data_IF_042920489448
#
_entry.id   IF_042920489448
#
_cell.length_a   1.000
_cell.length_b   1.000
_cell.length_c   1.000
_cell.angle_alpha   90.00
_cell.angle_beta   90.00
_cell.angle_gamma   90.00
#
_symmetry.space_group_name_H-M   'P 1'
#
loop_
_entity.id
_entity.type
_entity.pdbx_description
1 polymer ?
#
# COMPACT_ATOMS: atom_id res chain seq x y z
N UNK A 1 31.35 5.86 11.63
CA UNK A 1 31.22 4.80 11.00
C UNK A 1 31.83 4.53 9.81
N UNK A 2 32.36 3.38 9.93
CA UNK A 2 33.33 3.10 9.40
C UNK A 2 32.44 2.57 8.01
N UNK A 3 33.54 2.82 6.58
CA UNK A 3 32.94 2.55 5.25
C UNK A 3 32.47 1.39 4.98
N UNK A 4 33.21 0.30 5.70
CA UNK A 4 33.20 -1.34 5.63
C UNK A 4 31.81 -1.56 5.49
N UNK A 5 31.37 -0.77 7.09
CA UNK A 5 30.34 -1.12 7.47
C UNK A 5 28.92 -0.60 7.10
N UNK A 6 29.26 0.63 6.34
CA UNK A 6 28.24 0.67 5.07
C UNK A 6 28.04 0.15 3.96
N UNK A 7 29.31 -0.34 3.73
CA UNK A 7 29.15 -1.80 2.53
C UNK A 7 28.46 -2.68 2.66
N UNK A 8 28.76 -3.28 3.77
CA UNK A 8 27.84 -4.20 4.09
C UNK A 8 26.16 -4.04 4.02
N UNK A 9 26.32 -2.97 4.78
CA UNK A 9 24.51 -3.22 4.74
C UNK A 9 24.06 -2.73 3.02
N UNK A 10 24.69 -2.50 2.54
CA UNK A 10 24.39 -2.16 1.15
C UNK A 10 24.64 -3.42 0.42
N UNK A 11 25.11 -4.11 0.61
CA UNK A 11 25.60 -5.48 -0.20
C UNK A 11 24.82 -6.28 0.27
N UNK A 12 24.01 -6.25 1.67
CA UNK A 12 22.83 -7.53 2.42
C UNK A 12 21.62 -6.95 1.46
N UNK A 13 21.59 -4.97 1.14
CA UNK A 13 20.26 -5.03 1.08
C UNK A 13 19.59 -4.98 -0.62
N UNK A 14 21.07 -5.01 -1.01
CA UNK A 14 21.37 -5.37 -2.62
C UNK A 14 20.97 -6.90 -2.65
N UNK A 15 21.64 -7.77 -1.71
CA UNK A 15 20.86 -9.00 -1.79
C UNK A 15 19.82 -9.68 -1.32
N UNK A 16 19.37 -9.13 -0.51
CA UNK A 16 17.93 -9.52 0.27
C UNK A 16 16.80 -8.98 -1.01
N UNK A 17 16.86 -7.73 -1.81
CA UNK A 17 16.34 -7.34 -2.80
C UNK A 17 16.09 -7.91 -3.67
N UNK A 18 17.45 -8.55 -4.68
CA UNK A 18 17.77 -9.34 -5.52
C UNK A 18 16.92 -10.95 -5.24
N UNK A 19 17.26 -11.37 -4.22
CA UNK A 19 16.42 -12.73 -3.27
C UNK A 19 14.94 -12.63 -3.52
N UNK A 20 14.62 -11.34 -2.93
CA UNK A 20 12.85 -11.00 -3.42
C UNK A 20 12.56 -10.62 -4.59
N UNK A 21 13.51 -10.32 -5.43
CA UNK A 21 13.34 -10.25 -6.97
C UNK A 21 13.16 -11.51 -7.75
N UNK A 22 13.82 -12.14 -7.24
CA UNK A 22 14.05 -14.26 -7.50
C UNK A 22 12.85 -14.54 -7.12
N UNK A 23 12.90 -14.24 -5.93
CA UNK A 23 10.65 -14.80 -5.00
C UNK A 23 9.81 -14.36 -6.21
N UNK A 24 10.20 -13.00 -6.84
CA UNK A 24 8.97 -12.91 -6.78
C UNK A 24 8.76 -13.21 -8.74
N UNK A 25 9.89 -13.07 -8.99
CA UNK A 25 9.77 -13.71 -10.43
C UNK A 25 9.44 -15.03 -10.75
N UNK A 26 10.20 -16.12 -9.86
CA UNK A 26 9.48 -17.02 -9.61
C UNK A 26 7.88 -17.26 -9.33
N UNK A 27 7.20 -16.72 -7.96
CA UNK A 27 6.14 -16.21 -7.90
C UNK A 27 5.21 -15.69 -8.75
N UNK A 28 5.14 -14.97 -9.70
CA UNK A 28 5.04 -14.52 -11.15
C UNK A 28 4.90 -15.77 -11.93
N UNK A 29 6.04 -16.11 -12.26
CA UNK A 29 6.54 -17.43 -13.29
C UNK A 29 4.79 -18.78 -12.97
N UNK A 30 5.14 -18.83 -11.77
CA UNK A 30 4.18 -19.86 -10.65
C UNK A 30 3.25 -19.64 -10.99
N UNK A 31 2.83 -18.38 -10.58
CA UNK A 31 1.03 -17.98 -10.76
C UNK A 31 0.59 -17.73 -12.52
N UNK A 32 1.72 -17.65 -12.97
CA UNK A 32 1.19 -17.77 -14.88
C UNK A 32 0.94 -18.82 -15.55
N UNK A 33 1.92 -20.02 -14.56
CA UNK A 33 1.68 -21.49 -14.98
C UNK A 33 0.31 -22.02 -13.93
N UNK A 34 -0.11 -21.42 -13.45
CA UNK A 34 -0.91 -21.95 -12.29
C UNK A 34 -2.32 -21.60 -13.05
N UNK A 35 -2.22 -20.31 -13.39
CA UNK A 35 -3.59 -19.69 -14.15
C UNK A 35 -3.31 -20.30 -15.79
N UNK A 36 -2.27 -20.62 -16.33
CA UNK A 36 -2.07 -21.70 -17.73
C UNK A 36 -3.15 -22.65 -17.58
N UNK A 37 -2.67 -23.72 -16.23
CA UNK A 37 -3.11 -25.03 -15.83
C UNK A 37 -4.81 -24.63 -15.78
N UNK A 38 -4.45 -23.89 -14.53
CA UNK A 38 -6.63 -23.79 -14.46
C UNK A 38 -7.53 -23.30 -15.50
N UNK A 39 -6.98 -22.70 -16.51
CA UNK A 39 -7.84 -22.16 -17.78
C UNK A 39 -7.66 -23.28 -18.98
N UNK A 40 -6.96 -24.40 -18.75
CA UNK A 40 -7.01 -25.62 -19.83
C UNK A 40 -7.73 -26.25 -19.45
N UNK A 41 -8.24 -26.48 -17.96
CA UNK A 41 -9.48 -27.02 -17.56
C UNK A 41 -10.51 -26.42 -18.12
N UNK A 42 -11.67 -26.64 -19.32
CA UNK A 42 -12.92 -25.75 -19.23
C UNK A 42 -13.37 -25.53 -18.13
N UNK A 43 -13.54 -24.17 -18.01
CA UNK A 43 -14.75 -23.58 -17.01
C UNK A 43 -16.11 -24.38 -16.53
N UNK A 44 -15.60 -25.94 -16.34
CA UNK A 44 -16.80 -26.66 -16.15
C UNK A 44 -17.57 -25.54 -14.59
N UNK A 45 -19.03 -25.16 -14.58
CA UNK A 45 -18.92 -24.96 -13.20
C UNK A 45 -19.28 -26.19 -12.50
N UNK A 46 -18.53 -25.56 -11.52
CA UNK A 46 -18.01 -25.96 -10.04
C UNK A 46 -18.97 -26.48 -9.50
N UNK A 47 -19.54 -27.79 -9.65
CA UNK A 47 -21.49 -28.01 -8.68
C UNK A 47 -21.28 -27.51 -7.45
N UNK A 48 -20.26 -26.67 -6.52
CA UNK A 48 -20.06 -25.79 -5.46
C UNK A 48 -20.92 -25.02 -5.47
N UNK A 49 -21.05 -23.80 -6.87
CA UNK A 49 -21.34 -23.30 -7.07
C UNK A 49 -20.62 -22.16 -6.84
N UNK A 50 -19.55 -22.07 -6.56
CA UNK A 50 -17.94 -21.22 -6.09
C UNK A 50 -18.03 -20.35 -7.15
N UNK A 51 -17.94 -19.10 -6.80
CA UNK A 51 -17.24 -17.52 -7.91
C UNK A 51 -15.64 -17.52 -7.42
N UNK A 52 -15.67 -17.21 -5.87
CA UNK A 52 -14.44 -16.61 -5.78
C UNK A 52 -14.37 -16.25 -3.92
N UNK A 53 -13.47 -15.36 -4.15
CA UNK A 53 -13.52 -14.56 -2.87
C UNK A 53 -13.49 -13.29 -2.62
N UNK A 54 -13.86 -12.59 -1.95
CA UNK A 54 -13.68 -11.16 -1.38
C UNK A 54 -13.03 -10.72 -0.29
N UNK A 55 -12.07 -9.56 -0.12
CA UNK A 55 -11.29 -9.96 1.19
C UNK A 55 -11.24 -8.83 1.32
N UNK A 56 -11.37 -8.39 3.02
CA UNK A 56 -11.11 -7.22 3.69
C UNK A 56 -10.26 -6.23 4.48
N UNK A 57 -9.09 -7.14 3.79
CA UNK A 57 -8.08 -6.68 4.79
C UNK A 57 -7.71 -7.10 5.98
N UNK A 58 -8.15 -8.31 6.23
CA UNK A 58 -8.12 -9.36 7.79
C UNK A 58 -8.35 -10.38 7.42
N UNK A 59 -9.72 -10.70 6.44
CA UNK A 59 -10.17 -12.40 5.91
C UNK A 59 -11.24 -12.11 4.82
N UNK A 60 -11.20 -13.57 4.16
CA UNK A 60 -12.05 -13.55 3.08
C UNK A 60 -13.50 -13.82 3.60
N UNK A 61 -14.39 -13.20 2.36
CA UNK A 61 -15.33 -14.03 2.47
C UNK A 61 -15.66 -14.97 1.31
N UNK A 62 -16.57 -16.04 1.50
CA UNK A 62 -16.66 -16.65 0.32
C UNK A 62 -18.11 -16.09 -0.47
N UNK A 63 -17.72 -16.09 -2.09
CA UNK A 63 -18.65 -15.63 -3.10
C UNK A 63 -19.42 -16.98 -3.83
N UNK A 64 -20.67 -16.99 -3.44
CA UNK A 64 -21.16 -18.25 -4.24
C UNK A 64 -22.26 -17.51 -5.20
N UNK A 65 -22.78 -18.80 -5.81
CA UNK A 65 -23.83 -18.70 -6.49
C UNK A 65 -25.14 -18.25 -5.87
N UNK A 66 -25.20 -18.77 -4.92
CA UNK A 66 -26.33 -18.69 -3.97
C UNK A 66 -26.68 -17.62 -3.19
N UNK A 67 -24.82 -17.03 -2.68
CA UNK A 67 -25.29 -16.13 -1.73
C UNK A 67 -24.84 -14.84 -1.94
N UNK A 68 -24.48 -14.79 -3.35
CA UNK A 68 -24.31 -13.04 -3.54
C UNK A 68 -25.15 -12.36 -4.90
N UNK A 69 -25.41 -13.99 -5.86
CA UNK A 69 -26.10 -13.79 -7.30
C UNK A 69 -27.74 -13.90 -7.19
N UNK A 70 -27.93 -12.76 -7.62
CA UNK A 70 -29.91 -12.91 -7.78
C UNK A 70 -30.30 -14.11 -8.36
N UNK A 71 -29.90 -14.34 -9.69
CA UNK A 71 -30.34 -15.30 -10.33
C UNK A 71 -29.01 -16.64 -11.05
N UNK A 72 -29.21 -17.22 -11.77
CA UNK A 72 -28.64 -18.56 -12.52
C UNK A 72 -27.59 -17.64 -13.77
N UNK A 73 -28.69 -16.74 -14.75
CA UNK A 73 -27.95 -15.83 -15.41
C UNK A 73 -27.07 -15.03 -15.46
N UNK A 74 -27.17 -14.36 -14.26
CA UNK A 74 -26.12 -13.50 -13.65
C UNK A 74 -24.80 -13.88 -13.34
N UNK A 75 -24.83 -15.42 -12.46
CA UNK A 75 -23.98 -15.46 -12.11
C UNK A 75 -23.38 -16.15 -13.11
N UNK A 76 -23.81 -16.81 -14.51
CA UNK A 76 -23.38 -17.48 -15.55
C UNK A 76 -22.61 -16.38 -16.22
N UNK A 77 -23.21 -15.03 -16.55
CA UNK A 77 -22.87 -13.63 -17.12
C UNK A 77 -21.63 -13.51 -16.67
N UNK A 78 -21.11 -13.40 -15.07
CA UNK A 78 -20.12 -13.38 -14.13
C UNK A 78 -18.62 -14.07 -14.66
N UNK A 79 -18.97 -15.46 -14.61
CA UNK A 79 -18.42 -16.28 -15.34
C UNK A 79 -17.82 -15.91 -16.83
N UNK A 80 -18.27 -15.52 -17.20
CA UNK A 80 -17.44 -15.57 -18.97
C UNK A 80 -16.62 -14.98 -18.74
N UNK A 81 -15.52 -15.24 -19.57
CA UNK A 81 -14.28 -14.23 -19.55
C UNK A 81 -14.27 -13.22 -20.37
N UNK A 82 -13.72 -11.41 -19.73
CA UNK A 82 -13.75 -10.65 -20.35
C UNK A 82 -12.93 -10.95 -21.77
N UNK A 83 -14.03 -10.76 -23.01
CA UNK A 83 -13.41 -10.91 -24.43
C UNK A 83 -12.26 -9.97 -24.64
N UNK A 84 -10.99 -10.37 -24.51
CA UNK A 84 -9.45 -9.59 -24.60
C UNK A 84 -9.14 -9.13 -23.66
N UNK A 85 -7.64 -9.79 -23.66
CA UNK A 85 -6.26 -9.04 -22.95
C UNK A 85 -6.70 -7.03 -23.46
N UNK A 86 -6.96 -6.11 -23.06
CA UNK A 86 -7.34 -4.84 -23.37
C UNK A 86 -5.36 -4.52 -23.61
N UNK A 87 -5.26 -3.56 -24.76
CA UNK A 87 -4.04 -2.92 -24.47
C UNK A 87 -3.56 -2.38 -23.10
N UNK A 88 -4.37 -2.28 -22.41
CA UNK A 88 -4.91 -1.33 -20.76
C UNK A 88 -3.87 -3.06 -20.09
N UNK A 89 -3.82 -3.77 -19.95
CA UNK A 89 -3.65 -5.14 -19.40
C UNK A 89 -2.11 -5.37 -19.47
N UNK A 90 -1.87 -4.86 -20.78
CA UNK A 90 -0.53 -5.06 -21.52
C UNK A 90 0.31 -3.49 -20.67
N UNK A 91 -0.84 -2.53 -20.66
CA UNK A 91 0.42 -1.44 -20.12
C UNK A 91 0.44 -1.56 -18.73
N UNK A 92 -0.75 -2.46 -17.98
CA UNK A 92 -0.88 -2.38 -16.62
C UNK A 92 0.19 -3.15 -15.87
N UNK A 93 0.42 -4.57 -16.90
CA UNK A 93 1.78 -5.23 -16.61
C UNK A 93 2.85 -4.75 -16.92
N UNK A 94 3.26 -3.89 -17.79
CA UNK A 94 4.64 -3.32 -18.45
C UNK A 94 5.03 -2.16 -16.99
N UNK A 95 3.81 -1.47 -17.01
CA UNK A 95 4.11 -0.45 -15.35
C UNK A 95 4.65 -0.86 -14.18
N UNK A 96 4.06 -2.19 -13.97
CA UNK A 96 4.67 -3.00 -12.66
C UNK A 96 5.93 -3.41 -13.42
N UNK A 97 6.28 -4.21 -14.25
CA UNK A 97 7.55 -4.45 -14.57
C UNK A 97 8.43 -3.26 -14.90
N UNK A 98 7.81 -2.35 -15.34
CA UNK A 98 9.17 -0.72 -15.79
C UNK A 98 9.59 -0.46 -14.49
N UNK A 99 8.75 -0.26 -12.99
CA UNK A 99 8.56 0.34 -11.56
C UNK A 99 9.60 -1.09 -10.99
N UNK A 100 9.56 -2.21 -11.25
CA UNK A 100 10.20 -3.29 -10.98
C UNK A 100 11.74 -2.98 -11.22
N UNK A 101 11.79 -3.38 -12.65
CA UNK A 101 13.09 -2.80 -13.33
C UNK A 101 14.09 -1.41 -12.91
N UNK A 102 13.33 -0.26 -12.82
CA UNK A 102 13.78 1.34 -12.75
C UNK A 102 14.29 0.69 -10.43
N UNK A 103 13.51 -0.19 -10.46
CA UNK A 103 14.36 -0.13 -8.71
C UNK A 103 15.34 -0.96 -8.62
N UNK A 104 15.28 -1.98 -9.48
CA UNK A 104 16.04 -3.33 -9.53
C UNK A 104 17.55 -2.52 -10.00
N UNK A 105 17.06 -1.07 -11.39
CA UNK A 105 18.65 -1.01 -12.03
C UNK A 105 18.98 0.21 -11.09
N UNK A 106 18.32 1.07 -9.80
CA UNK A 106 18.70 1.50 -9.08
C UNK A 106 19.40 1.16 -7.75
N UNK A 107 18.75 -0.38 -7.57
CA UNK A 107 19.08 -1.57 -6.70
C UNK A 107 20.74 -1.80 -6.81
N UNK A 108 20.87 -1.93 -8.48
CA UNK A 108 21.82 -3.23 -8.82
C UNK A 108 23.04 -1.91 -8.98
N UNK A 109 22.61 -0.43 -8.97
CA UNK A 109 24.00 0.13 -9.01
C UNK A 109 24.14 0.70 -7.14
N UNK A 110 23.71 -0.53 -6.79
CA UNK A 110 24.12 0.33 -5.20
C UNK A 110 25.62 -0.06 -4.42
N UNK A 111 26.62 0.58 -5.22
CA UNK A 111 28.00 0.97 -4.43
C UNK A 111 28.00 2.58 -4.48
N UNK A 112 28.45 2.26 -3.17
CA UNK A 112 28.77 4.32 -3.34
C UNK A 112 29.01 5.09 -3.74
N UNK A 113 29.56 4.78 -4.73
CA UNK A 113 30.14 5.48 -6.25
C UNK A 113 29.02 5.69 -7.60
N UNK A 114 28.31 4.54 -7.67
CA UNK A 114 27.59 4.40 -8.75
C UNK A 114 25.43 4.56 -8.49
N UNK A 115 25.47 4.66 -7.02
CA UNK A 115 23.92 5.06 -7.19
C UNK A 115 23.86 6.53 -7.09
N UNK A 116 24.40 7.28 -7.27
CA UNK A 116 24.64 8.83 -7.12
C UNK A 116 25.32 9.22 -8.81
N UNK A 117 25.16 8.63 -9.66
CA UNK A 117 25.49 8.63 -11.01
C UNK A 117 24.20 9.43 -11.52
N UNK A 118 24.45 10.51 -12.46
CA UNK A 118 23.43 11.49 -13.31
C UNK A 118 22.86 10.33 -13.95
N UNK A 119 21.25 10.76 -13.54
CA UNK A 119 20.18 9.84 -14.27
C UNK A 119 19.47 8.77 -13.05
N UNK A 120 20.06 8.63 -12.06
CA UNK A 120 19.43 7.95 -11.03
C UNK A 120 17.69 8.46 -10.39
N UNK A 121 18.13 9.77 -9.73
CA UNK A 121 17.07 10.59 -9.89
C UNK A 121 16.18 11.13 -10.90
N UNK A 122 16.14 11.17 -11.75
CA UNK A 122 15.23 10.68 -13.31
C UNK A 122 14.48 9.65 -13.15
N UNK A 123 15.26 8.25 -12.97
CA UNK A 123 14.57 7.00 -12.88
C UNK A 123 13.70 7.16 -11.80
N UNK A 124 14.22 7.59 -10.42
CA UNK A 124 12.88 7.42 -9.84
C UNK A 124 11.77 7.90 -9.95
N UNK A 125 12.00 9.29 -10.55
CA UNK A 125 10.95 10.32 -11.01
C UNK A 125 10.08 9.87 -11.61
N UNK A 126 10.19 9.08 -13.06
CA UNK A 126 10.07 8.52 -13.87
C UNK A 126 9.10 7.22 -13.71
N UNK A 127 9.80 6.83 -12.53
CA UNK A 127 9.02 5.29 -11.96
C UNK A 127 7.59 5.58 -11.52
N UNK A 128 8.39 6.14 -9.82
CA UNK A 128 7.58 6.85 -9.23
C UNK A 128 5.97 7.04 -10.23
N UNK A 129 5.88 8.44 -10.93
CA UNK A 129 4.99 9.07 -12.09
C UNK A 129 4.14 8.30 -12.78
N UNK A 130 5.12 7.12 -13.45
CA UNK A 130 4.29 6.10 -14.14
C UNK A 130 3.36 4.85 -13.03
N UNK A 131 4.09 4.56 -12.36
CA UNK A 131 3.56 4.06 -11.32
C UNK A 131 2.16 4.29 -10.78
N UNK A 132 2.11 5.92 -10.43
CA UNK A 132 0.75 6.64 -9.85
C UNK A 132 0.29 6.70 -11.14
N UNK A 133 0.15 7.25 -12.09
CA UNK A 133 -0.60 7.05 -13.67
C UNK A 133 -1.29 5.80 -13.65
N UNK A 134 -0.91 4.79 -13.98
CA UNK A 134 -1.00 3.63 -14.07
C UNK A 134 -1.96 3.02 -13.23
N UNK A 135 -1.67 2.71 -11.98
CA UNK A 135 -2.70 3.01 -10.99
C UNK A 135 -3.54 4.16 -10.76
N UNK A 136 -3.46 4.87 -11.28
CA UNK A 136 -5.07 6.10 -11.33
C UNK A 136 -6.15 5.82 -12.51
N UNK A 137 -5.17 5.45 -13.68
CA UNK A 137 -6.14 4.01 -14.37
C UNK A 137 -6.89 2.95 -14.58
N UNK A 138 -6.48 1.87 -13.96
CA UNK A 138 -6.89 1.42 -13.08
C UNK A 138 -8.14 1.59 -12.10
N UNK A 139 -7.59 2.14 -11.11
CA UNK A 139 -8.66 2.94 -9.81
C UNK A 139 -9.88 3.46 -10.56
N UNK A 140 -9.49 4.39 -11.78
CA UNK A 140 -10.87 4.61 -12.47
C UNK A 140 -11.94 3.73 -12.89
N UNK A 141 -11.06 2.67 -13.56
CA UNK A 141 -11.96 1.90 -14.16
C UNK A 141 -12.93 0.93 -13.08
N UNK A 142 -12.27 0.97 -12.04
CA UNK A 142 -13.15 0.58 -10.63
C UNK A 142 -14.71 1.26 -10.02
N UNK A 143 -14.54 2.37 -10.45
CA UNK A 143 -15.97 3.50 -10.06
C UNK A 143 -17.42 3.01 -10.77
N UNK A 144 -16.95 1.99 -11.69
CA UNK A 144 -18.33 1.89 -12.48
C UNK A 144 -18.66 0.41 -12.24
N UNK A 145 -19.07 -0.05 -10.39
CA UNK A 145 -19.39 -1.15 -10.14
C UNK A 145 -21.05 -1.16 -10.47
N UNK A 146 -21.50 -2.56 -11.07
CA UNK A 146 -22.66 -3.16 -11.41
C UNK A 146 -23.20 -4.08 -10.37
N UNK A 147 -24.18 -3.12 -9.60
CA UNK A 147 -24.88 -3.85 -8.30
C UNK A 147 -26.20 -4.62 -8.79
N UNK A 148 -26.57 -4.66 -10.06
CA UNK A 148 -27.60 -5.05 -10.33
C UNK A 148 -27.84 -6.80 -10.76
N UNK A 149 -26.78 -7.56 -10.56
CA UNK A 149 -26.74 -9.04 -10.57
C UNK A 149 -26.43 -9.53 -9.17
N UNK A 150 -26.37 -8.31 -8.07
CA UNK A 150 -26.22 -9.28 -6.82
C UNK A 150 -27.08 -8.98 -5.87
N UNK A 151 -27.06 -10.00 -5.33
CA UNK A 151 -28.06 -9.92 -4.02
C UNK A 151 -27.51 -9.65 -2.69
N UNK A 152 -27.90 -9.53 -1.52
CA UNK A 152 -27.65 -9.63 -0.32
C UNK A 152 -26.90 -8.47 0.08
N UNK A 153 -25.58 -8.63 0.94
CA UNK A 153 -24.67 -7.76 1.18
C UNK A 153 -23.77 -7.07 -0.02
N UNK A 154 -23.60 -8.07 -1.25
CA UNK A 154 -23.07 -7.65 -2.51
C UNK A 154 -24.23 -6.66 -3.39
N UNK A 155 -25.06 -6.54 -2.98
CA UNK A 155 -26.24 -5.48 -3.45
C UNK A 155 -25.91 -3.99 -2.96
N UNK A 156 -24.91 -4.10 -1.74
CA UNK A 156 -24.72 -2.59 -1.01
C UNK A 156 -23.23 -2.21 -1.63
N UNK A 157 -22.86 -2.92 -2.24
CA UNK A 157 -21.80 -2.53 -2.82
C UNK A 157 -21.62 -1.26 -3.14
N UNK A 158 -20.62 -0.37 -2.35
CA UNK A 158 -20.57 0.70 -3.26
C UNK A 158 -18.55 1.35 -3.12
N UNK A 159 -18.23 1.73 -4.39
CA UNK A 159 -17.16 2.00 -4.45
C UNK A 159 -15.86 2.72 -3.12
N UNK A 160 -14.94 1.73 -2.85
CA UNK A 160 -14.24 2.22 -1.74
C UNK A 160 -12.63 2.81 -2.55
N UNK A 161 -12.34 3.63 -2.49
CA UNK A 161 -11.25 4.44 -3.09
C UNK A 161 -9.23 4.28 -2.47
N UNK A 162 -9.00 3.46 -3.00
CA UNK A 162 -7.48 2.96 -2.73
C UNK A 162 -6.43 4.02 -2.69
N UNK A 163 -6.10 5.25 -2.35
CA UNK A 163 -5.61 6.14 -2.53
C UNK A 163 -3.97 5.71 -1.96
N UNK A 164 -4.04 4.97 -0.43
CA UNK A 164 -2.66 4.28 -0.05
C UNK A 164 -1.87 3.65 -1.23
N UNK A 165 -2.43 2.15 -2.06
CA UNK A 165 -2.71 1.95 -3.34
C UNK A 165 -1.68 2.56 -4.19
N UNK A 166 -2.78 3.32 -4.66
CA UNK A 166 -2.29 4.28 -5.69
C UNK A 166 -1.67 5.42 -5.24
N UNK A 167 -1.49 6.26 -4.40
CA UNK A 167 -0.61 7.28 -4.57
C UNK A 167 0.76 7.10 -3.52
N UNK A 168 0.53 6.07 -2.24
CA UNK A 168 1.89 6.13 -1.48
C UNK A 168 2.94 5.69 -1.69
N UNK A 169 3.31 4.78 -2.40
CA UNK A 169 4.50 4.12 -2.59
C UNK A 169 4.82 5.14 -3.73
N UNK A 170 4.29 5.34 -4.57
CA UNK A 170 4.48 6.26 -5.47
C UNK A 170 5.08 7.63 -5.27
N UNK A 171 4.26 8.49 -4.36
CA UNK A 171 4.60 9.23 -3.68
C UNK A 171 5.87 9.25 -2.64
N UNK A 172 6.55 8.07 -2.03
CA UNK A 172 7.59 8.05 -1.58
C UNK A 172 8.54 7.42 -2.50
N UNK A 173 8.66 6.89 -3.59
CA UNK A 173 9.59 7.23 -4.78
C UNK A 173 10.05 8.52 -5.17
N UNK A 174 9.08 9.61 -5.36
CA UNK A 174 8.79 10.27 -5.93
C UNK A 174 9.95 11.55 -5.12
N UNK A 175 9.44 11.61 -4.23
CA UNK A 175 9.86 12.35 -2.53
C UNK A 175 11.55 12.13 -2.64
N UNK A 176 12.16 10.67 -2.45
CA UNK A 176 13.27 10.26 -2.77
C UNK A 176 14.13 10.45 -3.99
N UNK A 177 13.14 10.52 -4.82
CA UNK A 177 14.04 10.74 -6.33
C UNK A 177 13.62 12.73 -6.39
N UNK A 178 13.24 13.17 -5.70
CA UNK A 178 13.67 14.39 -5.58
C UNK A 178 14.61 14.94 -4.86
N UNK A 179 14.98 14.66 -3.20
CA UNK A 179 15.79 14.64 -2.38
C UNK A 179 17.06 13.83 -3.54
N UNK A 180 17.38 12.95 -3.94
CA UNK A 180 18.28 12.37 -5.00
C UNK A 180 18.67 13.67 -5.88
N UNK A 181 17.55 14.08 -6.72
CA UNK A 181 18.05 14.98 -7.80
C UNK A 181 18.86 16.12 -6.81
N UNK A 182 18.15 17.09 -6.04
CA UNK A 182 18.72 18.15 -5.08
C UNK A 182 20.20 17.71 -4.94
N UNK A 183 20.67 16.49 -4.10
CA UNK A 183 21.78 16.61 -4.14
C UNK A 183 22.63 16.16 -5.60
N UNK A 184 22.06 15.52 -6.43
CA UNK A 184 23.31 15.69 -7.79
C UNK A 184 23.40 17.20 -8.47
N UNK A 185 22.57 17.53 -8.18
CA UNK A 185 22.13 19.16 -9.40
C UNK A 185 23.12 20.14 -7.99
N UNK A 186 23.38 19.58 -6.70
CA UNK A 186 24.62 20.67 -5.55
C UNK A 186 25.97 20.04 -6.15
N UNK A 187 26.15 18.94 -6.12
CA UNK A 187 27.27 17.89 -6.28
C UNK A 187 27.88 18.55 -7.55
N UNK A 188 26.96 19.02 -8.52
CA UNK A 188 27.00 19.40 -10.01
C UNK A 188 27.52 20.81 -10.42
N UNK A 189 27.07 21.69 -9.20
CA UNK A 189 27.37 23.10 -8.72
C UNK A 189 26.05 23.75 -10.09
N UNK A 190 24.72 22.96 -10.18
CA UNK A 190 23.49 23.53 -10.85
C UNK A 190 22.91 23.97 -9.53
N UNK A 191 21.95 25.31 -10.41
CA UNK A 191 21.07 25.84 -9.92
C UNK A 191 19.91 24.82 -9.11
N UNK A 192 19.57 24.66 -7.71
CA UNK A 192 18.93 23.67 -7.05
C UNK A 192 17.24 24.64 -6.49
N UNK A 193 17.31 25.81 -7.10
CA UNK A 193 16.16 26.51 -6.62
C UNK A 193 14.29 25.76 -6.98
N UNK A 194 14.75 25.40 -8.66
CA UNK A 194 13.27 24.54 -8.84
C UNK A 194 13.06 23.37 -8.38
N UNK A 195 14.24 22.14 -8.02
CA UNK A 195 13.59 20.88 -6.83
C UNK A 195 13.22 21.69 -5.33
N UNK A 196 14.16 21.99 -4.95
CA UNK A 196 13.76 23.25 -3.48
C UNK A 196 12.20 23.38 -3.58
N UNK A 197 12.22 24.03 -4.52
CA UNK A 197 10.43 24.38 -4.21
C UNK A 197 9.33 23.13 -5.05
N UNK A 198 10.03 22.11 -5.63
CA UNK A 198 9.30 21.04 -6.13
C UNK A 198 9.02 20.27 -4.47
N UNK A 199 10.12 20.33 -3.64
CA UNK A 199 9.95 19.32 -2.57
C UNK A 199 9.22 20.39 -1.36
N UNK A 200 9.03 21.20 -1.38
CA UNK A 200 8.36 22.13 -0.34
C UNK A 200 6.60 21.58 -1.12
N UNK A 201 6.44 22.15 -2.18
CA UNK A 201 5.10 21.60 -3.12
C UNK A 201 4.96 20.23 -2.40
N UNK A 202 5.73 19.31 -2.66
CA UNK A 202 5.31 17.95 -2.47
C UNK A 202 5.23 17.48 -1.14
N UNK A 203 6.18 18.58 0.12
CA UNK A 203 5.38 18.65 1.08
C UNK A 203 4.10 18.83 1.65
N UNK A 204 3.91 19.99 1.20
CA UNK A 204 2.67 20.20 1.45
C UNK A 204 1.08 19.26 1.11
N UNK A 205 1.51 18.90 -0.38
CA UNK A 205 0.42 18.13 -1.32
C UNK A 205 0.28 16.13 -0.45
N UNK A 206 1.62 15.87 0.24
CA UNK A 206 1.92 15.29 1.11
C UNK A 206 0.93 15.67 2.25
N UNK A 207 1.05 16.00 3.19
CA UNK A 207 0.27 16.63 4.57
C UNK A 207 -0.91 16.57 4.17
N UNK A 208 -1.41 17.28 3.05
CA UNK A 208 -2.72 18.14 2.74
C UNK A 208 -3.68 16.49 2.60
N UNK A 209 -3.17 15.74 1.72
CA UNK A 209 -3.89 14.54 1.27
C UNK A 209 -3.94 13.60 1.98
N UNK A 210 -2.63 13.28 2.97
CA UNK A 210 -2.72 11.61 3.89
C UNK A 210 -3.84 12.74 5.02
N UNK A 211 -3.14 13.83 5.43
CA UNK A 211 -4.47 14.51 6.91
C UNK A 211 -5.37 14.14 6.63
N UNK A 212 -6.18 14.82 5.35
CA UNK A 212 -7.64 14.58 4.96
C UNK A 212 -7.99 13.25 4.65
N UNK A 213 -7.20 12.19 4.32
CA UNK A 213 -7.77 11.09 4.29
C UNK A 213 -7.96 10.33 5.51
N UNK A 214 -6.60 10.20 6.29
CA UNK A 214 -6.56 9.73 7.74
C UNK A 214 -8.04 10.32 8.82
N UNK A 215 -7.83 11.72 8.81
CA UNK A 215 -9.05 12.36 9.10
C UNK A 215 -10.16 11.77 8.81
N UNK A 216 -10.53 11.72 7.44
CA UNK A 216 -12.13 11.11 6.84
C UNK A 216 -12.20 9.53 6.87
N UNK A 217 -10.81 8.92 7.47
CA UNK A 217 -11.49 7.31 7.87
C UNK A 217 -11.78 7.22 9.86
N UNK A 218 -10.75 8.12 9.87
CA UNK A 218 -11.05 8.01 11.63
C UNK A 218 -12.73 8.42 11.54
N UNK A 219 -12.81 9.50 11.03
CA UNK A 219 -14.71 10.03 11.50
C UNK A 219 -14.90 9.38 10.98
N UNK A 220 -15.36 8.13 9.73
CA UNK A 220 -16.02 7.07 9.42
C UNK A 220 -16.16 6.02 10.51
N UNK A 221 -15.30 5.97 10.97
CA UNK A 221 -15.12 4.89 12.52
C UNK A 221 -15.95 5.03 13.35
N UNK A 222 -15.57 6.52 14.30
CA UNK A 222 -16.38 7.30 15.13
C UNK A 222 -17.60 7.39 14.67
N UNK A 223 -17.89 7.33 13.44
CA UNK A 223 -19.58 7.79 12.65
C UNK A 223 -20.31 6.66 12.78
N UNK A 224 -19.40 4.92 12.63
CA UNK A 224 -20.10 3.75 12.66
C UNK A 224 -20.08 3.34 13.86
N UNK A 225 -20.02 3.94 15.43
CA UNK A 225 -20.18 3.31 16.48
C UNK A 225 -21.14 4.34 17.00
N UNK A 226 -21.49 5.86 16.66
CA UNK A 226 -22.55 6.60 17.38
C UNK A 226 -23.73 6.25 16.08
N UNK A 227 -23.91 5.66 14.83
CA UNK A 227 -24.95 5.05 14.06
C UNK A 227 -25.88 3.84 14.34
N UNK A 228 -26.65 4.36 13.93
CA UNK A 228 -28.17 2.96 14.08
C UNK A 228 -27.72 2.21 12.98
N UNK A 229 -26.84 2.84 11.62
CA UNK A 229 -26.94 2.10 10.24
C UNK A 229 -25.91 1.25 10.68
N UNK A 230 -25.67 0.34 9.41
CA UNK A 230 -24.70 -0.60 8.90
C UNK A 230 -23.83 -0.21 8.61
N UNK A 231 -22.30 -0.76 10.20
CA UNK A 231 -21.04 -0.52 9.88
C UNK A 231 -20.38 -0.91 8.13
N UNK A 232 -19.45 -0.43 7.57
CA UNK A 232 -19.01 -0.65 6.54
C UNK A 232 -17.58 -1.39 6.57
N UNK A 233 -17.72 -2.59 5.43
CA UNK A 233 -16.13 -2.82 5.58
C UNK A 233 -15.70 -2.61 4.31
N UNK A 234 -14.13 -2.06 4.23
CA UNK A 234 -13.60 -2.14 2.71
C UNK A 234 -13.09 -3.18 2.61
N UNK A 235 -13.54 -4.20 1.28
CA UNK A 235 -13.29 -5.13 0.44
C UNK A 235 -12.37 -5.12 -0.69
N UNK A 236 -11.56 -5.19 -0.56
CA UNK A 236 -10.37 -4.42 -1.96
C UNK A 236 -11.15 -3.03 -2.28
N UNK A 237 -11.32 -2.83 -3.52
CA UNK A 237 -11.73 -1.88 -4.46
C UNK A 237 -13.56 -1.54 -3.82
N UNK A 238 -14.49 -2.07 -2.69
CA UNK A 238 -15.70 -1.88 -2.57
C UNK A 238 -15.91 -1.97 -1.04
N UNK A 239 -16.59 -1.33 -0.56
CA UNK A 239 -17.47 -1.10 0.55
C UNK A 239 -18.49 -2.20 1.06
N UNK A 240 -18.36 -3.01 1.95
CA UNK A 240 -19.84 -3.80 2.07
C UNK A 240 -20.04 -3.35 3.44
N UNK A 241 -21.53 -3.66 3.50
CA UNK A 241 -22.15 -3.00 4.89
C UNK A 241 -21.81 -4.58 5.64
N UNK A 242 -21.44 -4.22 6.93
CA UNK A 242 -21.39 -5.48 8.29
C UNK A 242 -22.74 -5.65 8.83
N UNK A 243 -23.89 -6.28 8.13
CA UNK A 243 -25.07 -5.85 8.48
C UNK A 243 -25.44 -6.52 10.05
N UNK A 244 -25.75 -5.36 10.36
CA UNK A 244 -26.70 -5.65 12.52
C UNK A 244 -27.55 -6.61 12.65
N UNK A 245 -28.54 -6.99 11.73
CA UNK A 245 -29.28 -8.00 11.76
C UNK A 245 -28.87 -8.91 11.55
N UNK A 246 -27.60 -9.70 11.39
CA UNK A 246 -26.82 -11.06 10.99
C UNK A 246 -26.25 -11.19 12.39
N UNK A 247 -25.92 -10.18 13.19
CA UNK A 247 -25.40 -9.96 14.51
C UNK A 247 -25.96 -10.46 16.18
N UNK A 248 -25.58 -11.30 16.43
CA UNK A 248 -26.61 -12.49 17.35
C UNK A 248 -27.28 -11.22 18.78
N UNK A 249 -26.39 -9.90 18.55
CA UNK A 249 -27.01 -8.95 19.84
C UNK A 249 -26.30 -7.95 19.14
N UNK A 250 -26.93 -6.71 19.56
CA UNK A 250 -26.52 -5.08 19.54
C UNK A 250 -25.58 -5.22 20.49
N UNK A 251 -25.48 -5.79 21.19
CA UNK A 251 -24.07 -5.83 22.25
C UNK A 251 -22.53 -6.23 21.92
N UNK A 252 -23.30 -7.17 21.17
CA UNK A 252 -21.96 -8.03 20.24
C UNK A 252 -21.40 -6.94 19.21
N UNK A 253 -22.31 -6.56 18.32
CA UNK A 253 -22.47 -5.80 17.52
C UNK A 253 -21.46 -4.50 17.54
N UNK A 254 -21.76 -4.03 18.74
CA UNK A 254 -20.89 -2.30 19.29
C UNK A 254 -20.04 -3.41 19.89
N UNK A 255 -19.68 -3.71 20.17
CA UNK A 255 -18.41 -4.52 20.68
C UNK A 255 -17.16 -4.98 19.94
N UNK A 256 -17.67 -5.13 18.65
CA UNK A 256 -17.46 -5.55 17.53
C UNK A 256 -16.93 -4.29 16.50
N UNK A 257 -18.01 -3.05 16.83
CA UNK A 257 -17.22 -2.07 15.98
C UNK A 257 -16.33 -1.06 16.85
N UNK A 258 -16.56 -1.46 18.36
CA UNK A 258 -15.28 -0.79 19.68
C UNK A 258 -13.79 -1.58 18.65
N UNK A 259 -14.14 -2.77 19.04
CA UNK A 259 -12.86 -3.61 18.64
C UNK A 259 -12.15 -2.75 17.36
N UNK A 260 -12.74 -2.86 16.59
CA UNK A 260 -12.51 -2.86 15.22
C UNK A 260 -11.39 -1.15 15.14
N UNK A 261 -12.05 -0.12 15.35
CA UNK A 261 -11.55 0.84 16.21
C UNK A 261 -10.25 0.94 16.98
N UNK A 262 -10.07 0.22 17.83
CA UNK A 262 -9.10 -0.28 18.82
C UNK A 262 -7.85 -1.11 17.86
N UNK A 263 -8.33 -1.75 17.13
CA UNK A 263 -7.32 -2.21 15.74
C UNK A 263 -6.88 -1.03 14.91
N UNK A 264 -7.62 -0.68 14.43
CA UNK A 264 -7.45 0.58 13.59
C UNK A 264 -6.27 1.48 13.94
N UNK A 265 -6.61 1.83 15.40
CA UNK A 265 -5.82 3.10 16.00
C UNK A 265 -4.32 2.98 16.19
N UNK A 266 -3.74 1.71 15.95
CA UNK A 266 -1.95 1.16 15.69
C UNK A 266 -0.98 1.59 14.50
N UNK A 267 -2.66 1.72 13.58
CA UNK A 267 -2.17 1.73 11.83
C UNK A 267 -2.27 3.36 11.82
N UNK A 268 -3.29 4.20 12.31
CA UNK A 268 -3.15 5.53 12.40
C UNK A 268 -2.08 6.40 12.61
N UNK A 269 -1.97 5.86 14.00
CA UNK A 269 -0.68 6.50 14.84
C UNK A 269 0.86 6.11 13.83
N UNK A 270 0.71 5.06 13.71
CA UNK A 270 1.89 5.01 12.59
C UNK A 270 2.01 5.48 11.46
N UNK A 271 0.94 5.84 10.75
CA UNK A 271 1.16 6.40 9.59
C UNK A 271 1.30 8.17 9.88
N UNK A 272 0.70 8.44 10.69
CA UNK A 272 0.76 10.20 11.24
C UNK A 272 1.97 10.21 11.95
N UNK A 273 3.23 8.91 12.61
CA UNK A 273 4.23 9.41 13.00
C UNK A 273 5.74 9.40 11.04
N UNK A 274 4.65 8.01 10.45
CA UNK A 274 5.68 8.08 8.63
C UNK A 274 5.56 9.60 8.00
N UNK A 275 3.95 9.67 7.86
CA UNK A 275 3.74 11.09 7.06
C UNK A 275 4.55 12.26 7.56
N UNK A 276 4.61 12.69 8.83
CA UNK A 276 5.30 13.71 9.57
C UNK A 276 6.92 13.74 9.61
N UNK A 277 7.15 11.95 9.74
CA UNK A 277 8.97 11.90 9.14
C UNK A 277 9.49 12.30 7.76
N UNK A 278 8.57 11.75 6.90
CA UNK A 278 8.60 11.99 5.34
C UNK A 278 8.79 13.58 5.00
N UNK A 279 7.57 14.25 5.51
CA UNK A 279 7.34 15.56 5.35
C UNK A 279 8.78 16.32 6.12
N UNK A 280 9.17 16.06 7.10
CA UNK A 280 10.04 16.45 7.53
C UNK A 280 11.59 16.39 6.71
N UNK A 281 11.57 14.56 6.47
CA UNK A 281 12.91 14.97 5.52
C UNK A 281 12.86 15.83 3.54
N UNK A 282 11.63 15.88 3.25
CA UNK A 282 11.50 16.34 2.16
C UNK A 282 11.55 18.54 2.07
N UNK A 283 11.77 18.46 3.80
CA UNK A 283 11.85 19.68 4.32
C UNK A 283 12.89 20.18 4.42
N UNK A 284 13.89 19.18 5.13
CA UNK A 284 15.59 19.16 5.37
C UNK A 284 16.29 19.24 4.35
N UNK A 285 15.80 18.64 3.47
CA UNK A 285 16.48 18.15 1.95
C UNK A 285 16.18 19.25 1.08
N UNK A 286 15.11 20.33 0.65
CA UNK A 286 14.93 21.35 0.41
C UNK A 286 16.04 22.47 1.05
N UNK A 287 16.81 22.35 2.43
CA UNK A 287 17.53 23.51 2.90
C UNK A 287 19.00 22.41 3.21
N UNK A 288 19.20 21.81 2.15
CA UNK A 288 20.56 20.95 1.89
C UNK A 288 20.73 20.08 2.53
N UNK A 289 19.74 19.87 4.11
CA UNK A 289 20.03 19.07 5.39
C UNK A 289 19.61 17.71 5.09
N UNK A 290 20.13 16.48 4.10
CA UNK A 290 19.40 15.26 3.82
C UNK A 290 20.40 14.02 4.92
N UNK A 291 21.89 14.21 4.32
CA UNK A 291 22.15 13.09 5.33
C UNK A 291 22.64 13.75 6.66
N UNK A 292 21.47 13.86 8.05
CA UNK A 292 21.64 14.27 8.93
C UNK A 292 21.44 13.05 9.83
N UNK A 293 22.10 13.04 11.40
CA UNK A 293 21.60 12.49 12.44
C UNK A 293 19.81 12.41 12.67
N UNK A 294 19.36 13.56 12.73
CA UNK A 294 18.01 13.49 13.37
C UNK A 294 17.22 13.36 11.81
N UNK A 295 17.50 13.25 10.42
CA UNK A 295 16.84 12.49 9.63
C UNK A 295 16.49 11.25 9.71
N UNK A 296 17.80 10.67 9.99
CA UNK A 296 17.71 9.11 10.14
C UNK A 296 17.29 8.35 10.82
N UNK A 297 17.56 9.41 12.26
CA UNK A 297 16.59 8.90 13.96
C UNK A 297 14.66 8.70 12.82
N UNK A 298 14.58 9.84 12.82
CA UNK A 298 12.84 10.23 12.24
C UNK A 298 12.80 8.83 11.55
N UNK A 299 13.54 8.42 10.21
CA UNK A 299 12.84 7.22 9.23
C UNK A 299 13.19 6.07 9.74
N UNK A 300 13.73 5.81 11.06
CA UNK A 300 13.88 4.84 11.93
C UNK A 300 12.62 4.24 12.27
N UNK A 301 12.25 5.60 13.49
CA UNK A 301 11.31 5.50 14.06
C UNK A 301 10.05 5.17 13.56
N UNK A 302 10.04 6.18 12.02
CA UNK A 302 9.03 5.73 11.64
C UNK A 302 9.02 4.22 10.83
N UNK A 303 9.77 3.71 10.79
CA UNK A 303 9.88 2.78 9.69
C UNK A 303 9.23 1.72 10.94
N UNK A 304 10.45 1.71 12.23
CA UNK A 304 9.67 0.60 13.51
C UNK A 304 8.48 1.04 13.52
N UNK A 305 7.76 1.66 13.68
CA UNK A 305 5.90 2.05 14.06
C UNK A 305 5.10 1.50 13.40
N UNK A 306 5.45 1.76 12.12
CA UNK A 306 5.09 0.74 11.08
C UNK A 306 4.88 -0.55 10.92
N UNK A 307 6.49 -0.92 11.48
CA UNK A 307 6.18 -2.41 11.75
C UNK A 307 5.73 -3.19 12.68
N UNK A 308 5.45 -2.43 14.03
CA UNK A 308 5.01 -2.70 15.69
C UNK A 308 3.62 -2.53 14.84
N UNK A 309 2.75 -1.66 14.38
CA UNK A 309 1.89 -1.19 13.78
C UNK A 309 1.02 -2.73 12.73
N UNK A 310 1.93 -3.45 12.15
CA UNK A 310 1.72 -4.33 11.41
C UNK A 310 1.23 -4.97 11.85
N UNK A 311 2.29 -5.37 13.01
CA UNK A 311 2.33 -6.73 14.06
C UNK A 311 0.92 -7.43 14.69
N UNK A 312 0.49 -5.73 15.78
CA UNK A 312 -0.52 -5.06 15.87
C UNK A 312 -1.81 -5.73 15.31
N UNK A 313 -2.10 -5.25 14.31
CA UNK A 313 -3.16 -5.16 13.62
C UNK A 313 -3.36 -6.43 13.15
N UNK A 314 -2.35 -7.47 12.93
CA UNK A 314 -2.32 -9.23 12.15
C UNK A 314 -2.97 -10.04 13.38
N UNK A 315 -2.28 -9.65 14.28
CA UNK A 315 -2.67 -10.38 15.66
C UNK A 315 -4.05 -10.00 16.03
N UNK A 316 -4.48 -8.50 16.24
CA UNK A 316 -5.86 -8.21 16.14
C UNK A 316 -7.01 -9.26 15.57
N UNK A 317 -6.08 -9.35 13.86
CA UNK A 317 -7.35 -9.50 13.27
C UNK A 317 -7.22 -10.97 13.30
N UNK A 318 -6.83 -11.87 14.42
CA UNK A 318 -7.45 -12.97 14.60
C UNK A 318 -8.12 -12.95 15.48
N UNK A 319 -7.98 -12.23 16.01
CA UNK A 319 -9.29 -12.02 17.31
C UNK A 319 -10.37 -10.99 16.79
N UNK A 320 -10.04 -10.40 15.91
CA UNK A 320 -11.34 -9.75 14.78
C UNK A 320 -12.58 -11.49 14.11
N UNK A 321 -11.45 -12.12 13.64
CA UNK A 321 -12.02 -13.22 12.75
C UNK A 321 -13.00 -14.42 13.53
N UNK A 322 -12.06 -14.44 15.14
CA UNK A 322 -13.44 -15.14 16.16
C UNK A 322 -13.97 -14.38 16.34
N UNK A 323 -13.97 -13.32 17.03
CA UNK A 323 -15.36 -12.35 17.05
C UNK A 323 -16.52 -12.66 15.79
N UNK A 324 -16.02 -12.49 14.40
CA UNK A 324 -17.25 -12.73 13.75
C UNK A 324 -17.84 -14.02 13.57
N UNK A 325 -16.65 -15.21 13.82
CA UNK A 325 -17.12 -16.22 13.83
C UNK A 325 -18.32 -16.64 14.75
N UNK A 326 -18.28 -15.98 15.55
CA UNK A 326 -18.92 -16.32 17.00
C UNK A 326 -19.91 -15.58 17.37
N UNK A 327 -20.07 -14.47 16.86
CA UNK A 327 -21.40 -13.21 16.99
C UNK A 327 -21.91 -12.86 15.95
N UNK A 328 -21.92 -13.21 14.73
CA UNK A 328 -22.23 -13.40 13.41
C UNK A 328 -22.90 -14.46 12.70
N UNK A 329 -23.77 -14.31 11.64
CA UNK A 329 -24.48 -15.94 10.93
C UNK A 329 -24.35 -15.40 9.36
N UNK A 330 -24.76 -16.08 9.03
CA UNK A 330 -24.63 -15.76 6.86
C UNK A 330 -22.97 -15.68 7.18
N UNK A 331 -22.68 -14.93 5.80
CA UNK A 331 -21.48 -14.50 5.06
C UNK A 331 -20.39 -13.83 6.38
N UNK A 332 -20.75 -13.21 7.31
CA UNK A 332 -19.73 -13.12 8.39
C UNK A 332 -19.81 -14.30 9.21
N UNK A 333 -20.22 -15.03 9.36
CA UNK A 333 -20.61 -16.28 10.40
C UNK A 333 -18.87 -17.19 10.11
N UNK A 334 -18.75 -17.43 8.85
CA UNK A 334 -18.09 -18.43 8.08
C UNK A 334 -16.64 -17.69 7.94
N UNK A 335 -16.01 -16.68 8.54
CA UNK A 335 -14.48 -16.34 7.54
C UNK A 335 -13.62 -16.73 8.35
N UNK A 336 -12.56 -16.92 7.10
CA UNK A 336 -11.37 -17.17 7.27
C UNK A 336 -10.26 -15.80 7.26
N UNK A 337 -9.28 -16.30 8.49
CA UNK A 337 -8.52 -15.28 8.59
C UNK A 337 -7.03 -15.62 7.80
N UNK A 338 -6.52 -14.03 6.83
CA UNK A 338 -5.75 -14.31 6.20
C UNK A 338 -4.87 -12.75 6.70
N UNK A 339 -3.44 -12.76 6.51
CA UNK A 339 -2.33 -11.97 6.80
C UNK A 339 -3.19 -10.50 6.28
N UNK A 340 -3.05 -9.65 7.16
CA UNK A 340 -3.90 -8.21 7.32
C UNK A 340 -3.56 -7.25 5.96
N UNK A 341 -3.42 -7.89 4.81
CA UNK A 341 -3.03 -6.75 3.98
C UNK A 341 -3.94 -5.86 3.26
N UNK A 342 -4.23 -4.82 4.24
CA UNK A 342 -5.14 -3.93 3.83
C UNK A 342 -5.43 -3.29 2.11
N UNK A 343 -6.02 -3.43 1.47
CA UNK A 343 -6.63 -2.69 0.44
C UNK A 343 -5.11 -2.71 -0.13
N UNK A 344 -4.16 -3.79 -0.45
CA UNK A 344 -3.16 -4.01 -1.36
C UNK A 344 -1.79 -2.78 -0.67
N UNK A 345 -2.17 -2.27 0.95
CA UNK A 345 -1.35 -1.42 1.02
C UNK A 345 -0.80 -2.21 2.47
N UNK A 346 -0.17 -3.13 3.00
CA UNK A 346 0.51 -3.39 4.01
C UNK A 346 1.45 -2.19 4.97
N UNK A 347 1.66 -2.29 6.06
CA UNK A 347 2.26 -1.05 7.10
C UNK A 347 4.21 -1.63 6.81
N UNK A 348 4.21 -2.94 6.93
CA UNK A 348 5.40 -3.20 6.43
C UNK A 348 6.20 -3.48 5.77
N UNK A 349 5.46 -2.84 4.30
CA UNK A 349 6.13 -2.94 2.81
C UNK A 349 6.60 -1.12 2.96
N UNK A 350 5.66 -0.23 3.64
CA UNK A 350 6.12 0.98 3.64
C UNK A 350 7.55 1.18 5.06
N UNK A 351 7.07 0.79 5.93
CA UNK A 351 8.51 0.26 6.43
C UNK A 351 9.89 -0.17 6.01
N UNK A 352 9.88 -0.93 5.18
CA UNK A 352 10.61 -1.79 4.58
C UNK A 352 11.37 -0.19 2.80
N UNK A 353 10.40 0.53 2.58
CA UNK A 353 10.77 1.69 1.94
C UNK A 353 11.18 2.54 2.81
N UNK A 354 10.86 3.28 4.08
CA UNK A 354 11.47 3.85 4.75
C UNK A 354 13.03 3.78 5.41
N UNK A 355 13.17 2.10 5.40
CA UNK A 355 14.54 1.53 5.44
C UNK A 355 15.32 1.91 4.58
N UNK A 356 15.09 1.23 3.41
CA UNK A 356 15.75 1.34 2.11
C UNK A 356 16.24 2.86 2.19
N UNK A 357 15.48 3.92 1.96
CA UNK A 357 15.70 5.53 1.85
C UNK A 357 16.64 5.44 2.70
N UNK A 358 16.62 5.43 4.46
CA UNK A 358 17.23 5.82 5.15
C UNK A 358 19.03 5.53 4.57
N UNK A 359 19.13 3.85 4.14
CA UNK A 359 19.94 3.41 3.73
C UNK A 359 20.82 4.07 2.80
N UNK A 360 20.19 4.27 2.03
CA UNK A 360 20.55 5.19 0.64
C UNK A 360 20.75 6.86 0.92
N UNK A 361 20.53 7.37 2.07
CA UNK A 361 20.50 8.83 2.57
C UNK A 361 21.77 8.39 3.16
N UNK A 362 22.44 7.42 3.67
CA UNK A 362 23.53 7.75 4.36
C UNK A 362 24.79 7.51 3.36
N UNK A 363 24.84 7.24 1.87
CA UNK A 363 25.41 7.15 1.49
C UNK A 363 25.80 8.45 0.45
N UNK A 364 24.79 9.72 0.81
CA UNK A 364 25.07 11.08 0.75
C UNK A 364 26.34 11.56 2.09
N UNK A 365 27.09 12.53 1.33
CA UNK A 365 28.18 12.98 2.31
C UNK A 365 27.65 13.24 3.41
N UNK A 366 27.73 13.43 4.94
CA UNK A 366 27.25 13.81 6.30
C UNK A 366 26.74 15.69 5.75
N UNK A 367 26.08 16.17 6.40
CA UNK A 367 25.78 17.06 6.24
C UNK A 367 26.46 17.91 7.59
N UNK A 368 27.87 18.28 7.79
CA UNK A 368 28.10 19.31 9.60
C UNK A 368 27.41 19.98 9.46
N UNK A 369 26.40 19.78 10.93
CA UNK A 369 25.33 21.17 11.37
C UNK A 369 27.11 22.44 11.38
N UNK A 370 26.63 23.54 10.37
CA UNK A 370 27.88 24.42 10.84
C UNK A 370 27.42 24.61 12.06
N UNK A 371 28.21 24.52 12.84
CA UNK A 371 28.72 24.83 14.00
C UNK A 371 29.04 26.45 13.82
N UNK A 372 28.20 27.42 15.11
CA UNK A 372 28.45 28.25 15.39
C UNK A 372 29.90 28.85 15.09
N UNK A 373 30.16 29.60 14.15
CA UNK A 373 31.46 30.21 14.05
C UNK A 373 30.73 31.69 14.14
N UNK A 374 30.94 31.54 15.89
CA UNK A 374 30.97 32.93 16.49
C UNK A 374 32.51 32.58 16.97
N UNK A 375 33.53 33.80 16.27
CA UNK A 375 34.74 33.64 17.08
C UNK A 375 35.73 32.88 18.24
#
# INVERSE_FOLDING_TARGET
>A
MDTDNLQKKFHLISFTVRMLIIGFLIFCAVQMFAFHIINDDTIQPDSSGFYGHNYCGTFFIDITRDNSFVDEESYLNALQPADFPTLQDILLNSALVVTVLSLLIFLHRADKKTIHKKRTAWLLLLSGGLYAIVNTITEIKTFTVQSDSFKGIMATQTYYPQLYAVYGIPLLIIAYGLVLLYYEQTSSGKSVAPVQHSLKICTWVTGISAFGFMMWRFAVRCYELLSENNARLPFYSVFLDLPKSECISDSAYAKMLVFRLIKDLPVFIASVIAVIAVMKLMCSAANGRINTIENRRRLKIAALALAISSVIFNLLGLIEVNMLNENFTGIYGDVTYTIGIRSGCEPMLYAFLLIAIEIYIQAIPQTEKAGNTYD
#
